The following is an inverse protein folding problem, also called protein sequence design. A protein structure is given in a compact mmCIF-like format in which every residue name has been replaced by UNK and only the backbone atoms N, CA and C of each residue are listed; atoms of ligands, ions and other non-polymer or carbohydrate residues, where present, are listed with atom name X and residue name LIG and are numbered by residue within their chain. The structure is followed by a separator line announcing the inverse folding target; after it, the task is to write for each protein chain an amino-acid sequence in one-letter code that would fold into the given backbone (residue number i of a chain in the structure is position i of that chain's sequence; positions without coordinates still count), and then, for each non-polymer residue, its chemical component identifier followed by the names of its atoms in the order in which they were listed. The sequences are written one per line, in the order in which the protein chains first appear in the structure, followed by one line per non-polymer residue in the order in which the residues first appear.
data_IF_076863371820
#
_entry.id   IF_076863371820
#
_cell.length_a   1.000
_cell.length_b   1.000
_cell.length_c   1.000
_cell.angle_alpha   90.00
_cell.angle_beta   90.00
_cell.angle_gamma   90.00
#
_symmetry.space_group_name_H-M   'P 1'
#
loop_
_entity.id
_entity.type
_entity.pdbx_description
1 polymer ?
#
# COMPACT_ATOMS: atom_id res chain seq x y z
N UNK A 1 -65.29 -41.16 -34.85
CA UNK A 1 -64.69 -41.15 -33.24
C UNK A 1 -64.04 -40.37 -32.93
N UNK A 2 -63.83 -39.29 -31.77
CA UNK A 2 -63.79 -39.43 -30.10
C UNK A 2 -61.89 -38.79 -30.30
N UNK A 3 -62.16 -37.57 -30.01
CA UNK A 3 -61.84 -36.76 -28.75
C UNK A 3 -61.48 -35.83 -28.66
N UNK A 4 -61.67 -34.83 -27.63
CA UNK A 4 -61.30 -33.23 -26.88
C UNK A 4 -60.49 -33.58 -26.03
N UNK A 5 -59.40 -32.47 -25.46
CA UNK A 5 -59.00 -32.50 -24.28
C UNK A 5 -57.29 -32.31 -24.17
N UNK A 6 -56.45 -31.62 -24.02
CA UNK A 6 -56.32 -31.17 -22.43
C UNK A 6 -55.68 -29.56 -22.54
N UNK A 7 -55.79 -28.91 -21.66
CA UNK A 7 -55.94 -27.59 -21.50
C UNK A 7 -54.64 -27.34 -20.16
N UNK A 8 -53.91 -26.77 -20.17
CA UNK A 8 -52.91 -25.97 -19.34
C UNK A 8 -51.75 -25.87 -18.77
N UNK A 9 -51.42 -24.74 -18.60
CA UNK A 9 -50.49 -24.42 -17.93
C UNK A 9 -49.80 -22.75 -17.91
N UNK A 10 -50.66 -21.55 -17.90
CA UNK A 10 -49.81 -20.44 -16.43
C UNK A 10 -48.67 -20.09 -17.21
N UNK A 11 -48.47 -18.86 -17.63
CA UNK A 11 -47.49 -17.96 -17.99
C UNK A 11 -48.03 -16.35 -17.16
N UNK A 12 -48.35 -16.36 -16.33
CA UNK A 12 -48.66 -15.03 -15.98
C UNK A 12 -47.19 -14.94 -14.33
N UNK A 13 -46.41 -14.54 -15.08
CA UNK A 13 -45.27 -13.98 -14.74
C UNK A 13 -44.87 -12.63 -15.15
N UNK A 14 -45.37 -11.62 -15.36
CA UNK A 14 -45.10 -10.08 -15.77
C UNK A 14 -45.29 -9.89 -14.33
N UNK A 15 -44.37 -9.67 -12.90
CA UNK A 15 -44.77 -9.34 -12.03
C UNK A 15 -43.07 -9.30 -11.60
N UNK A 16 -42.66 -8.49 -10.47
CA UNK A 16 -41.56 -8.07 -10.19
C UNK A 16 -40.32 -8.09 -10.96
N UNK A 17 -40.03 -6.10 -11.65
CA UNK A 17 -39.59 -5.29 -11.25
C UNK A 17 -40.29 -4.32 -10.87
N UNK A 18 -41.53 -4.18 -10.11
CA UNK A 18 -41.22 -2.86 -9.35
C UNK A 18 -40.30 -2.95 -7.97
N UNK A 19 -38.81 -2.76 -8.41
CA UNK A 19 -38.23 -2.29 -7.25
C UNK A 19 -38.40 -0.90 -6.19
N UNK A 20 -38.78 -1.30 -5.40
CA UNK A 20 -39.52 0.21 -4.43
C UNK A 20 -38.04 0.93 -3.90
N UNK A 21 -38.46 2.14 -4.04
CA UNK A 21 -37.20 3.16 -3.78
C UNK A 21 -37.32 3.50 -2.59
N UNK A 22 -35.97 3.71 -2.67
CA UNK A 22 -35.49 4.69 -1.51
C UNK A 22 -34.31 4.82 -1.80
N UNK A 23 -33.96 6.13 -2.67
CA UNK A 23 -33.68 7.31 -1.69
C UNK A 23 -32.91 7.48 -0.65
N UNK A 24 -31.13 6.94 -1.05
CA UNK A 24 -30.09 7.72 -0.50
C UNK A 24 -29.27 8.25 -1.65
N UNK A 25 -29.52 9.47 -2.11
CA UNK A 25 -28.69 10.17 -3.38
C UNK A 25 -27.65 10.66 -2.72
N UNK A 26 -26.93 9.81 -2.03
CA UNK A 26 -25.37 9.75 -1.90
C UNK A 26 -24.78 9.64 -2.69
N UNK A 27 -23.30 10.14 -3.01
CA UNK A 27 -22.41 9.32 -4.06
C UNK A 27 -22.20 7.76 -3.87
N UNK A 28 -22.50 6.87 -4.19
CA UNK A 28 -22.03 5.41 -3.73
C UNK A 28 -20.57 5.49 -3.90
N UNK A 29 -19.90 5.15 -2.49
CA UNK A 29 -18.49 4.76 -2.13
C UNK A 29 -17.99 3.45 -2.74
N UNK A 30 -17.25 2.85 -3.49
CA UNK A 30 -16.30 1.95 -3.67
C UNK A 30 -15.11 1.56 -2.90
N UNK A 31 -15.13 0.73 -2.40
CA UNK A 31 -14.17 0.05 -1.20
C UNK A 31 -13.31 -1.06 -2.10
N UNK A 32 -12.01 -1.14 -1.96
CA UNK A 32 -11.20 -1.82 -2.99
C UNK A 32 -9.63 -2.11 -1.65
N UNK A 33 -9.55 -3.62 -1.77
CA UNK A 33 -8.28 -3.74 -1.72
C UNK A 33 -7.24 -4.03 -2.41
N UNK A 34 -5.88 -3.71 -2.43
CA UNK A 34 -4.66 -3.95 -3.50
C UNK A 34 -3.60 -4.47 -2.68
N UNK A 35 -3.17 -5.27 -2.84
CA UNK A 35 -2.06 -5.97 -2.37
C UNK A 35 -0.77 -5.76 -3.07
N UNK A 36 0.48 -5.16 -2.32
CA UNK A 36 1.99 -4.94 -2.80
C UNK A 36 1.96 -6.06 -3.63
N UNK A 37 2.54 -5.30 -4.95
CA UNK A 37 3.71 -5.96 -5.89
C UNK A 37 4.79 -6.40 -5.52
N UNK A 38 4.97 -7.75 -5.17
CA UNK A 38 5.92 -8.02 -3.97
C UNK A 38 7.57 -8.22 -5.14
N UNK A 39 7.34 -8.48 -6.27
CA UNK A 39 8.27 -8.35 -7.67
C UNK A 39 9.10 -6.80 -7.67
N UNK A 40 8.41 -6.14 -7.44
CA UNK A 40 8.27 -4.59 -7.69
C UNK A 40 8.86 -3.96 -5.99
N UNK A 41 9.05 -4.38 -5.45
CA UNK A 41 8.87 -4.45 -3.99
C UNK A 41 10.46 -4.82 -3.44
N UNK A 42 11.03 -3.65 -2.24
CA UNK A 42 12.52 -3.90 -2.00
C UNK A 42 12.91 -3.09 -1.35
N UNK A 43 13.92 -3.31 -0.79
CA UNK A 43 15.14 -2.13 0.11
C UNK A 43 16.14 -2.03 -0.26
N UNK A 44 16.56 -0.98 -0.05
CA UNK A 44 17.90 -0.49 -0.53
C UNK A 44 18.94 0.00 0.96
N UNK A 45 19.68 -0.75 0.79
CA UNK A 45 20.81 -0.51 1.58
C UNK A 45 21.97 0.46 1.53
N UNK A 46 22.11 1.20 2.07
CA UNK A 46 23.31 1.86 1.70
C UNK A 46 24.47 1.70 3.27
N UNK A 47 25.95 1.41 2.82
CA UNK A 47 26.71 1.31 3.33
C UNK A 47 28.14 2.30 3.46
N UNK A 48 27.95 3.06 4.81
CA UNK A 48 28.58 4.48 4.75
C UNK A 48 29.92 4.00 4.75
N UNK A 49 30.57 2.88 4.84
CA UNK A 49 32.09 2.27 5.22
C UNK A 49 32.62 1.95 3.84
N UNK A 50 31.67 1.59 3.25
CA UNK A 50 32.32 0.64 1.61
C UNK A 50 31.83 1.83 1.06
N UNK A 51 30.89 2.95 1.14
CA UNK A 51 30.31 3.54 0.16
C UNK A 51 29.96 3.29 -0.86
N UNK A 52 28.85 1.91 -0.73
CA UNK A 52 28.29 1.23 -1.93
C UNK A 52 26.80 1.20 -1.42
N UNK A 53 25.93 1.13 -2.45
CA UNK A 53 24.48 0.30 -1.93
C UNK A 53 24.12 -0.79 -2.51
N UNK A 54 23.34 -1.81 -1.61
CA UNK A 54 22.80 -2.84 -2.17
C UNK A 54 21.57 -3.00 -2.51
N UNK A 55 20.72 -3.65 -3.61
CA UNK A 55 19.56 -3.22 -3.46
C UNK A 55 19.02 -4.67 -3.38
N UNK A 56 17.90 -5.35 -3.10
CA UNK A 56 16.97 -6.41 -2.64
C UNK A 56 15.65 -6.33 -3.14
N UNK A 57 15.51 -6.90 -4.14
CA UNK A 57 14.51 -7.04 -4.88
C UNK A 57 13.40 -8.03 -4.46
N UNK A 58 11.91 -7.71 -4.01
CA UNK A 58 10.59 -9.21 -3.42
C UNK A 58 11.46 -9.73 -2.57
N UNK A 59 11.87 -9.49 -1.71
CA UNK A 59 12.69 -9.96 -0.72
C UNK A 59 10.87 -10.47 0.40
N UNK A 60 10.94 -11.63 1.04
CA UNK A 60 10.12 -11.92 1.91
C UNK A 60 9.55 -11.54 2.87
N UNK A 61 11.41 -10.34 3.29
CA UNK A 61 10.85 -9.29 4.46
C UNK A 61 11.78 -8.04 4.26
N UNK A 62 10.63 -6.96 4.04
CA UNK A 62 11.33 -5.76 3.94
C UNK A 62 11.90 -4.91 4.76
N UNK A 63 13.41 -4.37 4.90
CA UNK A 63 14.14 -3.27 5.99
C UNK A 63 13.99 -1.96 5.66
N UNK A 64 13.57 -1.43 7.08
CA UNK A 64 14.24 -0.03 7.17
C UNK A 64 14.93 0.35 8.56
N UNK A 65 15.78 1.21 8.57
CA UNK A 65 16.34 1.95 9.82
C UNK A 65 17.85 1.29 9.86
N UNK A 66 18.70 1.47 10.53
CA UNK A 66 19.90 1.49 10.83
C UNK A 66 20.49 -0.04 11.23
N UNK A 67 21.03 -0.93 10.96
CA UNK A 67 21.18 -2.27 11.52
C UNK A 67 22.98 -2.26 12.09
N UNK A 68 22.64 -1.89 13.30
CA UNK A 68 23.62 -1.31 14.01
C UNK A 68 24.10 -2.59 14.86
N UNK A 69 24.25 -4.30 14.53
CA UNK A 69 24.72 -5.02 14.46
C UNK A 69 25.63 -5.63 13.56
N UNK A 70 25.32 -4.98 12.36
CA UNK A 70 26.54 -4.52 11.42
C UNK A 70 27.52 -3.71 11.40
N UNK A 71 29.24 -3.75 11.66
CA UNK A 71 30.13 -2.90 12.05
C UNK A 71 30.07 -1.60 10.87
N UNK A 72 29.56 -1.93 9.66
CA UNK A 72 29.16 -1.09 8.96
C UNK A 72 28.16 0.43 8.91
N UNK A 73 27.49 -0.28 9.88
CA UNK A 73 26.15 0.35 10.40
C UNK A 73 25.07 1.12 8.99
N UNK A 74 25.02 -0.11 8.01
CA UNK A 74 24.01 0.37 6.82
C UNK A 74 22.77 0.63 7.20
N UNK A 75 22.37 1.84 6.30
CA UNK A 75 21.36 2.13 6.62
C UNK A 75 20.03 1.68 5.21
N UNK A 76 19.17 1.18 6.16
CA UNK A 76 18.15 0.86 5.01
C UNK A 76 16.89 1.20 4.63
N UNK A 77 15.80 1.26 3.58
CA UNK A 77 14.91 2.36 3.26
C UNK A 77 14.05 0.88 1.90
N UNK A 78 12.83 0.83 2.53
CA UNK A 78 12.03 -0.05 2.56
C UNK A 78 11.26 0.26 1.80
N UNK A 79 10.72 -0.07 0.21
CA UNK A 79 10.10 0.53 -0.75
C UNK A 79 8.75 -0.70 -0.89
N UNK A 80 7.46 0.27 -1.15
CA UNK A 80 6.37 -0.44 -1.38
C UNK A 80 5.67 -0.23 -2.89
N UNK A 81 5.22 -0.98 -3.58
CA UNK A 81 4.60 -0.33 -4.73
C UNK A 81 3.30 -0.99 -4.56
N UNK A 82 2.12 -0.47 -4.97
CA UNK A 82 0.30 -0.70 -5.16
C UNK A 82 0.08 -0.61 -6.94
N UNK A 83 0.16 -1.11 -7.51
CA UNK A 83 -0.46 -0.75 -8.98
C UNK A 83 -2.11 -0.44 -8.68
N UNK A 84 -2.60 0.62 -9.49
CA UNK A 84 -3.60 1.34 -9.50
C UNK A 84 -4.45 0.46 -10.48
N UNK A 85 -3.80 0.30 -11.80
CA UNK A 85 -4.58 -0.19 -12.99
C UNK A 85 -4.92 -1.20 -13.00
N UNK A 86 -4.82 -2.06 -12.20
CA UNK A 86 -5.73 -3.73 -12.36
C UNK A 86 -4.27 -5.12 -12.48
N UNK A 87 -3.35 -4.48 -13.13
CA UNK A 87 -2.19 -5.38 -13.62
C UNK A 87 -1.72 -6.43 -12.91
N UNK A 88 -1.75 -6.69 -11.32
CA UNK A 88 -1.73 -7.19 -10.19
C UNK A 88 -3.13 -8.07 -10.39
N UNK A 89 -4.25 -7.98 -10.83
CA UNK A 89 -5.20 -8.69 -10.54
C UNK A 89 -6.14 -8.49 -9.45
N UNK A 90 -5.59 -7.14 -9.11
CA UNK A 90 -6.65 -6.49 -7.83
C UNK A 90 -7.70 -4.94 -8.31
N UNK A 91 -8.41 -4.74 -7.92
CA UNK A 91 -9.14 -3.87 -8.49
C UNK A 91 -8.77 -2.61 -8.73
N UNK A 92 -8.81 -2.18 -10.11
CA UNK A 92 -7.85 -0.74 -10.46
C UNK A 92 -8.88 0.63 -9.66
N UNK A 93 -8.14 1.46 -9.88
CA UNK A 93 -8.80 2.82 -9.44
C UNK A 93 -8.58 3.68 -10.33
N UNK A 94 -9.73 4.35 -10.78
CA UNK A 94 -9.80 4.90 -11.88
C UNK A 94 -9.33 6.36 -11.55
N UNK A 95 -8.63 7.02 -12.73
CA UNK A 95 -7.82 8.28 -12.55
C UNK A 95 -8.72 9.50 -12.04
N UNK A 96 -9.87 9.54 -12.25
CA UNK A 96 -10.95 10.45 -11.78
C UNK A 96 -11.42 10.44 -10.44
N UNK A 97 -10.94 9.01 -9.66
CA UNK A 97 -11.37 8.95 -8.26
C UNK A 97 -11.65 10.03 -7.76
N UNK A 98 -12.48 10.28 -6.60
CA UNK A 98 -12.34 11.04 -5.45
C UNK A 98 -12.51 10.42 -4.57
N UNK A 99 -11.08 10.05 -3.82
CA UNK A 99 -10.46 9.28 -2.52
C UNK A 99 -10.76 9.97 -1.17
N UNK A 100 -11.63 9.24 -1.12
CA UNK A 100 -12.54 9.30 0.52
C UNK A 100 -11.30 9.44 1.37
N UNK A 101 -11.07 7.85 1.44
CA UNK A 101 -9.95 7.60 2.23
C UNK A 101 -9.02 6.46 2.15
N UNK A 102 -8.35 6.27 2.80
CA UNK A 102 -6.87 5.26 2.33
C UNK A 102 -6.25 4.74 3.17
N UNK A 103 -6.15 3.62 3.66
CA UNK A 103 -5.15 2.67 4.86
C UNK A 103 -4.47 1.97 4.50
N UNK A 104 -3.26 2.13 4.28
CA UNK A 104 -2.25 1.19 4.42
C UNK A 104 -1.73 0.42 5.18
N UNK A 105 -2.01 -1.19 5.20
CA UNK A 105 -1.44 -1.76 6.69
C UNK A 105 -0.34 -2.85 6.22
N UNK A 106 0.89 -2.92 7.37
CA UNK A 106 1.97 -3.69 7.19
C UNK A 106 1.74 -4.47 8.16
N UNK A 107 2.42 -5.50 7.84
CA UNK A 107 2.23 -6.81 9.16
C UNK A 107 4.06 -6.60 9.64
N UNK A 108 4.26 -6.17 11.08
CA UNK A 108 5.41 -6.12 11.93
C UNK A 108 6.21 -7.43 12.11
N UNK A 109 7.22 -7.74 11.46
CA UNK A 109 8.37 -9.42 11.44
C UNK A 109 9.08 -8.33 12.69
N UNK A 110 10.18 -7.88 13.12
CA UNK A 110 10.79 -7.05 13.59
C UNK A 110 10.53 -5.50 14.03
N UNK A 111 10.75 -5.28 15.82
CA UNK A 111 11.03 -3.64 15.67
C UNK A 111 12.40 -3.83 16.37
N UNK A 112 13.77 -3.60 16.16
CA UNK A 112 14.54 -3.69 16.71
C UNK A 112 15.40 -2.12 17.26
N UNK A 113 16.44 -2.49 17.97
CA UNK A 113 17.48 -1.36 18.95
C UNK A 113 16.79 -0.22 19.60
N UNK A 114 15.60 -0.02 19.42
CA UNK A 114 14.77 0.97 20.36
C UNK A 114 13.15 0.51 20.13
N UNK A 115 12.51 1.06 21.87
CA UNK A 115 11.23 0.83 22.12
C UNK A 115 10.02 1.05 21.03
N UNK A 116 10.64 2.57 20.27
CA UNK A 116 10.06 3.52 19.55
C UNK A 116 10.69 4.13 18.51
N UNK A 117 10.28 3.53 17.04
CA UNK A 117 11.47 3.55 16.38
C UNK A 117 10.55 5.16 15.06
N UNK A 118 10.83 6.37 15.57
CA UNK A 118 9.91 7.56 14.34
C UNK A 118 10.33 7.29 12.99
N UNK A 119 9.45 6.97 12.42
CA UNK A 119 9.97 6.65 11.03
C UNK A 119 9.10 7.56 9.85
N UNK A 120 9.16 7.58 8.84
CA UNK A 120 8.78 9.01 7.40
C UNK A 120 8.17 7.29 6.42
N UNK A 121 6.94 8.15 5.97
CA UNK A 121 6.44 7.06 5.05
C UNK A 121 6.20 8.08 4.23
N UNK A 122 7.41 8.42 2.91
CA UNK A 122 7.27 9.28 1.54
C UNK A 122 6.69 8.73 0.56
N UNK A 123 5.49 9.29 -0.58
CA UNK A 123 5.39 9.42 -1.63
C UNK A 123 6.22 9.48 -2.48
N UNK A 124 7.01 8.39 -3.08
CA UNK A 124 7.43 8.53 -3.90
C UNK A 124 7.37 7.96 -5.46
N UNK A 125 8.53 8.13 -6.13
CA UNK A 125 8.12 6.86 -8.02
C UNK A 125 9.77 6.48 -8.07
N UNK A 126 9.38 5.60 -8.13
CA UNK A 126 10.88 4.54 -8.90
C UNK A 126 10.38 3.48 -9.66
N UNK A 127 11.43 2.82 -11.15
CA UNK A 127 10.90 2.54 -11.88
C UNK A 127 9.98 0.78 -11.72
N UNK A 128 9.13 0.22 -12.00
CA UNK A 128 8.14 -0.73 -11.50
C UNK A 128 9.25 -2.03 -11.94
N UNK A 129 10.67 -1.73 -12.93
CA UNK A 129 10.86 -2.97 -13.28
C UNK A 129 11.57 -3.42 -12.25
N UNK A 130 11.97 -2.82 -11.34
CA UNK A 130 13.31 -2.76 -9.79
C UNK A 130 13.78 -1.39 -9.42
N UNK A 131 13.93 -1.82 -8.23
CA UNK A 131 15.09 -0.53 -7.70
C UNK A 131 16.33 -0.38 -8.06
N UNK A 132 16.72 0.80 -7.88
CA UNK A 132 17.98 1.22 -8.37
C UNK A 132 18.72 1.74 -7.41
N UNK A 133 20.22 1.80 -7.27
CA UNK A 133 20.41 2.85 -5.93
C UNK A 133 20.37 4.30 -6.17
N UNK A 134 19.85 5.17 -7.32
CA UNK A 134 19.50 6.25 -7.03
C UNK A 134 18.14 6.25 -6.69
N UNK A 135 17.55 5.66 -6.58
CA UNK A 135 16.09 5.91 -5.61
C UNK A 135 16.33 5.78 -3.79
N UNK A 136 17.24 5.47 -3.48
CA UNK A 136 17.82 5.49 -2.48
C UNK A 136 17.93 7.19 -1.56
N UNK A 137 18.19 7.87 -2.91
CA UNK A 137 18.29 9.60 -2.04
C UNK A 137 17.15 10.09 -3.12
N UNK A 138 16.23 9.57 -3.61
CA UNK A 138 14.91 10.39 -4.24
C UNK A 138 14.58 11.16 -3.60
N UNK A 139 14.12 12.33 -4.17
CA UNK A 139 13.47 13.52 -3.40
C UNK A 139 12.05 12.77 -3.00
N UNK A 140 11.15 12.96 -2.29
CA UNK A 140 9.86 12.62 -1.68
C UNK A 140 8.92 13.55 -3.10
N UNK A 141 7.89 13.26 -3.89
CA UNK A 141 6.66 13.81 -4.28
C UNK A 141 6.16 14.86 -3.68
N UNK A 142 5.99 16.17 -3.97
CA UNK A 142 5.65 17.38 -3.34
C UNK A 142 3.94 17.34 -3.25
N UNK A 143 3.33 18.29 -1.97
CA UNK A 143 1.89 18.78 -2.15
C UNK A 143 1.96 19.66 -3.13
N UNK A 144 0.81 20.45 -3.33
CA UNK A 144 0.49 21.91 -3.43
C UNK A 144 0.84 22.42 -3.23
N UNK A 145 1.66 22.84 -2.07
CA UNK A 145 1.88 23.76 -1.37
C UNK A 145 3.47 23.75 -1.29
N UNK A 146 4.04 23.17 -2.07
CA UNK A 146 5.58 22.48 -2.21
C UNK A 146 6.06 22.01 -1.25
N UNK A 147 5.66 21.56 -0.03
CA UNK A 147 6.04 20.44 1.11
C UNK A 147 6.46 18.84 0.34
N UNK A 148 7.26 18.48 0.96
CA UNK A 148 7.69 16.91 0.49
C UNK A 148 6.13 16.50 1.54
N UNK A 149 5.74 15.10 0.45
CA UNK A 149 4.14 14.45 0.69
C UNK A 149 4.77 12.61 1.56
N UNK A 150 4.74 13.56 2.53
CA UNK A 150 5.21 12.38 3.87
C UNK A 150 4.15 12.26 5.13
N UNK A 151 4.33 11.05 5.17
CA UNK A 151 3.88 10.82 6.85
C UNK A 151 4.60 11.10 8.10
N UNK A 152 4.57 10.81 9.01
CA UNK A 152 5.29 10.60 10.49
C UNK A 152 4.54 9.39 10.71
N UNK A 153 4.93 8.25 11.52
CA UNK A 153 4.38 7.21 11.96
C UNK A 153 5.95 6.48 13.03
N UNK A 154 4.96 6.79 14.34
CA UNK A 154 5.93 5.06 15.39
C UNK A 154 5.61 3.99 15.29
N UNK A 155 6.54 2.94 15.02
CA UNK A 155 6.64 1.86 15.14
C UNK A 155 7.71 1.13 16.52
N UNK A 156 6.23 0.78 16.74
CA UNK A 156 6.45 0.18 18.46
C UNK A 156 7.15 -1.25 18.81
N UNK A 157 7.62 -1.65 19.62
CA UNK A 157 7.98 -2.85 20.06
C UNK A 157 7.38 -4.20 20.17
N UNK A 158 5.77 -3.46 20.65
CA UNK A 158 4.51 -4.41 20.78
C UNK A 158 4.14 -4.31 19.70
N UNK A 159 4.36 -3.67 18.38
CA UNK A 159 3.34 -4.03 17.39
C UNK A 159 4.19 -5.44 16.42
N UNK A 160 4.81 -5.92 17.06
CA UNK A 160 5.45 -6.96 16.51
C UNK A 160 4.60 -8.53 16.61
N UNK A 161 4.28 -9.35 15.27
CA UNK A 161 3.92 -9.70 14.83
C UNK A 161 2.29 -9.53 14.89
N UNK A 162 1.98 -8.19 14.97
CA UNK A 162 0.29 -7.54 14.61
C UNK A 162 0.68 -6.64 13.51
N UNK A 163 -0.51 -6.35 13.03
CA UNK A 163 -0.92 -5.40 11.35
C UNK A 163 -0.75 -3.72 12.21
N UNK A 164 -0.26 -3.58 11.66
CA UNK A 164 -0.37 -1.70 11.80
C UNK A 164 -0.88 -1.34 10.69
N UNK A 165 -1.93 -0.18 11.07
CA UNK A 165 -2.72 0.70 10.39
C UNK A 165 -2.39 2.13 10.21
N UNK A 166 -2.40 2.15 8.71
CA UNK A 166 -1.36 3.80 8.62
C UNK A 166 -2.32 4.53 7.83
N UNK A 167 -3.02 5.74 8.68
CA UNK A 167 -3.98 6.80 7.06
C UNK A 167 -3.14 7.16 6.37
N UNK A 168 -2.76 6.85 4.80
CA UNK A 168 -2.75 7.29 3.77
C UNK A 168 -3.19 8.13 2.77
N UNK A 169 -4.76 8.62 3.70
CA UNK A 169 -5.27 9.41 2.43
C UNK A 169 -4.66 10.89 1.46
N UNK A 170 -4.04 10.95 2.21
CA UNK A 170 -3.61 12.46 1.83
C UNK A 170 -2.21 12.01 1.13
N UNK A 171 -1.33 11.03 0.97
CA UNK A 171 -0.62 10.62 -0.18
C UNK A 171 -1.41 9.84 -1.31
N UNK A 172 -2.25 9.33 -0.83
CA UNK A 172 -3.43 8.86 -2.04
C UNK A 172 -3.77 9.67 -2.88
N UNK A 173 -4.68 10.97 -2.32
CA UNK A 173 -5.10 11.95 -2.93
C UNK A 173 -4.18 12.67 -3.48
N UNK A 174 -2.70 12.45 -3.14
CA UNK A 174 -1.68 13.27 -4.07
C UNK A 174 -1.26 12.56 -5.19
N UNK A 175 -1.45 11.09 -4.96
CA UNK A 175 -1.06 10.54 -6.11
C UNK A 175 -1.95 10.66 -7.22
N UNK A 176 -3.72 10.62 -6.94
CA UNK A 176 -4.89 10.37 -7.99
C UNK A 176 -4.33 11.59 -8.64
N UNK A 177 -4.05 12.87 -7.75
CA UNK A 177 -3.81 14.31 -8.35
C UNK A 177 -2.77 14.10 -9.28
N UNK A 178 -1.70 13.39 -9.06
CA UNK A 178 -0.97 13.42 -10.01
C UNK A 178 -0.71 12.34 -11.47
N UNK A 179 -2.15 11.92 -11.09
CA UNK A 179 -1.98 10.81 -12.19
C UNK A 179 -1.35 9.50 -11.97
N UNK A 180 -0.66 8.95 -11.16
CA UNK A 180 0.50 8.04 -10.90
C UNK A 180 -0.53 6.64 -11.55
N UNK A 181 0.27 5.83 -11.99
CA UNK A 181 -0.04 4.36 -12.33
C UNK A 181 0.10 3.89 -11.08
N UNK A 182 0.43 4.06 -10.54
CA UNK A 182 1.00 3.26 -8.97
C UNK A 182 0.96 4.04 -7.40
N UNK A 183 1.00 3.96 -6.99
CA UNK A 183 0.90 4.11 -5.11
C UNK A 183 2.45 3.82 -4.94
N UNK A 184 3.33 4.39 -4.74
CA UNK A 184 4.44 4.02 -4.48
C UNK A 184 5.04 4.66 -3.31
N UNK A 185 5.70 4.04 -2.03
CA UNK A 185 5.97 4.66 -0.62
C UNK A 185 7.28 3.99 -0.35
N UNK A 186 8.11 4.77 -0.06
CA UNK A 186 9.19 4.53 1.29
C UNK A 186 9.03 4.77 2.36
N UNK A 187 9.77 3.88 3.28
CA UNK A 187 9.72 3.79 4.53
C UNK A 187 11.29 3.89 5.03
N UNK A 188 11.79 5.02 6.24
CA UNK A 188 13.05 5.45 6.42
C UNK A 188 12.85 5.91 7.84
N UNK A 189 14.03 6.20 8.30
CA UNK A 189 13.67 6.85 9.92
C UNK A 189 13.82 8.17 9.92
N UNK A 190 12.70 8.80 10.69
CA UNK A 190 12.65 9.84 10.85
C UNK A 190 13.79 10.22 11.98
N UNK A 191 14.32 11.54 11.16
CA UNK A 191 15.94 11.51 11.36
C UNK A 191 15.89 12.47 12.91
N UNK A 192 15.27 12.38 13.77
CA UNK A 192 15.69 12.89 14.89
C UNK A 192 17.00 12.74 15.53
N UNK A 193 17.44 13.61 16.53
CA UNK A 193 19.02 13.66 16.78
C UNK A 193 19.29 11.94 17.19
N UNK A 194 20.50 11.62 16.77
CA UNK A 194 20.75 9.86 16.73
C UNK A 194 19.68 9.07 16.30
N UNK A 195 18.84 8.93 15.48
CA UNK A 195 17.93 7.60 15.31
C UNK A 195 18.61 6.68 15.05
N UNK A 196 18.18 5.81 16.09
CA UNK A 196 18.64 4.66 15.83
C UNK A 196 17.23 3.49 15.82
N UNK A 197 16.94 2.51 15.34
CA UNK A 197 16.25 1.66 15.20
C UNK A 197 16.34 1.05 13.57
N UNK A 198 15.81 -0.27 13.47
CA UNK A 198 15.32 -0.76 12.49
C UNK A 198 13.72 -2.04 12.58
N UNK A 199 13.41 -1.84 11.10
CA UNK A 199 12.02 -2.64 11.58
C UNK A 199 12.43 -3.85 10.19
N UNK A 200 11.48 -4.50 10.57
CA UNK A 200 11.15 -5.58 9.56
C UNK A 200 9.13 -5.61 8.89
N UNK A 201 9.23 -5.35 8.09
CA UNK A 201 7.55 -5.55 7.21
C UNK A 201 7.65 -6.93 6.39
N UNK A 202 7.02 -7.92 6.83
CA UNK A 202 6.76 -9.11 6.17
C UNK A 202 5.95 -8.40 4.59
N UNK A 203 6.68 -9.53 3.80
CA UNK A 203 5.90 -9.35 2.26
C UNK A 203 5.64 -10.39 1.78
N UNK A 204 5.10 -11.45 2.44
CA UNK A 204 4.90 -12.97 1.65
C UNK A 204 3.66 -12.63 0.79
N UNK A 205 3.57 -12.58 0.11
CA UNK A 205 2.33 -12.63 -0.91
C UNK A 205 1.54 -13.80 -1.04
N UNK A 206 2.60 -15.10 -1.02
CA UNK A 206 1.76 -16.67 -0.70
C UNK A 206 0.68 -16.81 0.42
N UNK A 207 1.24 -15.88 1.45
CA UNK A 207 0.96 -15.80 2.79
C UNK A 207 0.24 -14.64 3.04
N UNK A 208 -1.22 -14.37 2.31
CA UNK A 208 -1.89 -13.35 1.69
C UNK A 208 -2.75 -12.23 2.76
N UNK A 209 -2.46 -13.06 4.42
CA UNK A 209 -2.62 -12.55 5.70
C UNK A 209 -1.64 -11.21 5.72
N UNK A 210 -0.83 -11.63 5.56
CA UNK A 210 0.72 -10.54 5.97
C UNK A 210 1.18 -9.36 5.04
N UNK A 211 1.05 -9.64 3.55
CA UNK A 211 1.27 -9.00 2.40
C UNK A 211 0.62 -7.64 2.60
N UNK A 212 1.57 -6.30 2.54
CA UNK A 212 1.28 -4.98 2.86
C UNK A 212 -0.20 -5.04 1.93
N UNK A 213 -0.77 -4.19 2.78
CA UNK A 213 -2.28 -4.11 1.96
C UNK A 213 -2.77 -2.55 1.64
N UNK A 214 -3.63 -1.83 0.36
CA UNK A 214 -3.59 -0.66 0.40
C UNK A 214 -5.50 -1.20 0.81
N UNK A 215 -6.02 -0.73 1.77
CA UNK A 215 -7.51 -0.33 1.36
C UNK A 215 -7.86 1.19 0.97
N UNK A 216 -8.59 1.25 0.08
CA UNK A 216 -9.26 2.49 -0.44
C UNK A 216 -10.34 2.94 -0.55
N UNK A 217 -11.20 3.43 -0.15
CA UNK A 217 -12.60 3.95 -0.29
C UNK A 217 -12.34 5.50 -1.45
N UNK A 218 -13.50 5.48 -2.40
CA UNK A 218 -13.69 6.84 -3.03
C UNK A 218 -14.96 6.68 -4.22
N UNK A 219 -15.12 7.31 -4.40
CA UNK A 219 -16.57 8.13 -5.14
C UNK A 219 -15.93 7.94 -7.15
#
# INVERSE_FOLDING_TARGET
MRKRWILGMVGVLALFLAGCGSGDSGPTTVIVDILSDQPSDGDIAFDPVANSFTVTQGPDTLFFGIDILNPNFPEFRAFLDFPLDGSTGYPAIPLNATIVSSVLKVSVTSVEFARTIPALIDLVSYPVRGLTPADFNSDPLTFPDGSFAFLRIDFLATDVGIDVAIDVTSLMQEAQRRGLADFQVRYLLDFVPNPTGFVGIDDQPTVAITAPRLTVEYF
#
